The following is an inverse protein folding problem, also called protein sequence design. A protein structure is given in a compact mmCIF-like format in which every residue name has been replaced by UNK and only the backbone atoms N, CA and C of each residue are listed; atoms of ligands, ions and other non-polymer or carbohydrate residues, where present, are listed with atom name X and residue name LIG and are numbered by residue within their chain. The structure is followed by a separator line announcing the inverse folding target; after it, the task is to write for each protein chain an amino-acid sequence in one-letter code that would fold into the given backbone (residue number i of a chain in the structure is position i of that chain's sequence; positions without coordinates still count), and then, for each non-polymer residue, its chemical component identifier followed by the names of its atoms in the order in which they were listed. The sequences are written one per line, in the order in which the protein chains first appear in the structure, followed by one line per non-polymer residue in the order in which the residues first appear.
data_IF_435150116431
#
_entry.id   IF_435150116431
#
_cell.length_a   1.000
_cell.length_b   1.000
_cell.length_c   1.000
_cell.angle_alpha   90.00
_cell.angle_beta   90.00
_cell.angle_gamma   90.00
#
_symmetry.space_group_name_H-M   'P 1'
#
loop_
_entity.id
_entity.type
_entity.pdbx_description
1 polymer ?
#
# COMPACT_ATOMS: atom_id res chain seq x y z
N UNK A 1 16.54 8.23 -7.71
CA UNK A 1 15.69 7.89 -8.26
C UNK A 1 15.06 9.44 -9.04
N UNK A 2 14.44 9.94 -9.81
CA UNK A 2 13.62 11.21 -10.10
C UNK A 2 12.39 11.29 -9.49
N UNK A 3 11.28 11.70 -8.59
CA UNK A 3 10.33 11.31 -8.03
C UNK A 3 9.58 11.20 -9.06
N UNK A 4 9.10 11.97 -10.41
CA UNK A 4 8.52 11.64 -11.33
C UNK A 4 8.49 10.27 -11.86
N UNK A 5 9.48 9.38 -11.94
CA UNK A 5 9.80 8.36 -12.52
C UNK A 5 9.49 7.32 -11.17
N UNK A 6 9.52 7.65 -9.95
CA UNK A 6 8.67 6.94 -8.51
C UNK A 6 7.43 6.97 -8.96
N UNK A 7 6.93 8.05 -8.87
CA UNK A 7 5.50 8.25 -8.90
C UNK A 7 4.79 7.26 -9.85
N UNK A 8 5.55 7.00 -11.05
CA UNK A 8 4.83 6.80 -12.31
C UNK A 8 4.87 5.52 -11.88
N UNK A 9 5.95 4.86 -11.51
CA UNK A 9 6.46 3.27 -11.64
C UNK A 9 5.22 2.69 -10.55
N UNK A 10 4.97 3.67 -9.55
CA UNK A 10 3.97 2.82 -8.38
C UNK A 10 2.65 3.14 -8.94
N UNK A 11 2.06 4.11 -9.61
CA UNK A 11 0.57 4.27 -9.97
C UNK A 11 0.43 2.89 -11.50
N UNK A 12 1.53 2.63 -12.31
CA UNK A 12 1.38 1.40 -12.96
C UNK A 12 1.23 0.42 -12.28
N UNK A 13 1.70 0.36 -11.31
CA UNK A 13 2.03 -0.99 -10.38
C UNK A 13 0.69 -0.97 -10.20
N UNK A 14 -0.36 -0.06 -10.00
CA UNK A 14 -1.62 -0.53 -9.57
C UNK A 14 -2.54 -1.20 -10.25
N UNK A 15 -2.40 -0.85 -11.46
CA UNK A 15 -3.09 -1.77 -12.68
C UNK A 15 -2.25 -3.10 -13.49
N UNK A 16 -1.45 -3.71 -12.95
CA UNK A 16 -0.71 -4.63 -13.50
C UNK A 16 -1.46 -5.85 -12.50
N UNK A 17 -0.78 -6.71 -13.22
CA UNK A 17 -0.87 -8.33 -12.47
C UNK A 17 0.62 -8.66 -12.18
N UNK A 18 0.94 -8.16 -11.15
CA UNK A 18 2.67 -8.54 -10.33
C UNK A 18 2.86 -9.91 -10.35
N UNK A 19 4.29 -10.35 -11.22
CA UNK A 19 4.62 -11.38 -11.47
C UNK A 19 4.84 -12.26 -9.80
N UNK A 20 4.34 -13.25 -9.38
CA UNK A 20 4.96 -13.76 -7.65
C UNK A 20 6.51 -13.16 -7.52
N UNK A 21 7.15 -13.52 -8.38
CA UNK A 21 8.62 -13.36 -7.99
C UNK A 21 8.81 -11.84 -7.86
N UNK A 22 8.15 -10.75 -8.08
CA UNK A 22 8.49 -9.62 -7.78
C UNK A 22 7.67 -9.14 -6.51
N UNK A 23 6.89 -9.72 -6.12
CA UNK A 23 5.57 -9.51 -4.78
C UNK A 23 6.69 -9.04 -3.74
N UNK A 24 7.70 -10.06 -3.12
CA UNK A 24 8.40 -9.61 -2.14
C UNK A 24 9.67 -8.35 -2.60
N UNK A 25 10.11 -8.13 -3.23
CA UNK A 25 10.32 -6.80 -3.87
C UNK A 25 9.92 -5.67 -3.90
N UNK A 26 8.29 -5.71 -4.49
CA UNK A 26 7.44 -4.53 -4.94
C UNK A 26 7.19 -4.07 -3.14
N UNK A 27 6.61 -5.08 -2.46
CA UNK A 27 6.29 -5.06 -0.88
C UNK A 27 7.48 -4.34 -0.22
N UNK A 28 8.53 -4.69 -0.14
CA UNK A 28 9.22 -3.69 0.26
C UNK A 28 9.88 -2.36 -0.07
N UNK A 29 9.78 -2.37 -1.13
CA UNK A 29 9.55 -0.65 -2.45
C UNK A 29 8.27 -0.41 -1.22
N UNK A 30 7.37 -0.82 -1.60
CA UNK A 30 6.32 0.08 -1.46
C UNK A 30 5.80 0.14 0.28
N UNK A 31 6.60 -0.53 1.00
CA UNK A 31 6.42 -0.23 2.67
C UNK A 31 7.40 0.94 3.13
N UNK A 32 8.38 0.85 2.03
CA UNK A 32 9.53 2.00 2.36
C UNK A 32 8.87 3.41 2.08
N UNK A 33 8.66 3.31 1.14
CA UNK A 33 7.66 4.62 0.34
C UNK A 33 6.92 4.79 1.17
N UNK A 34 5.54 3.96 1.80
CA UNK A 34 4.72 4.29 2.96
C UNK A 34 4.94 4.90 4.26
N UNK A 35 6.39 4.60 4.64
CA UNK A 35 6.58 4.84 6.21
C UNK A 35 7.76 6.09 6.08
N UNK A 36 7.92 6.68 4.35
CA UNK A 36 8.61 7.58 4.46
C UNK A 36 8.09 9.06 3.83
N UNK A 37 8.01 9.77 5.57
CA UNK A 37 6.93 11.12 5.43
C UNK A 37 7.54 12.29 4.18
N UNK A 38 8.55 11.88 3.67
CA UNK A 38 9.12 13.04 2.99
C UNK A 38 9.03 12.29 1.28
N UNK A 39 8.47 11.18 1.22
CA UNK A 39 7.82 11.28 -0.26
C UNK A 39 6.39 11.73 -0.55
N UNK A 40 6.31 12.55 -1.87
CA UNK A 40 5.25 13.23 -1.84
C UNK A 40 4.00 12.08 -1.86
N UNK A 41 3.12 12.83 -1.35
CA UNK A 41 1.43 12.19 -1.01
C UNK A 41 1.17 11.14 -2.23
N UNK A 42 1.38 11.77 -3.19
CA UNK A 42 1.07 10.49 -4.63
C UNK A 42 1.68 9.37 -4.84
N UNK A 43 2.89 9.40 -3.92
CA UNK A 43 3.53 8.28 -4.09
C UNK A 43 3.10 7.48 -2.94
N UNK A 44 2.79 8.09 -1.82
CA UNK A 44 2.80 7.07 -0.70
C UNK A 44 1.15 6.52 -0.46
N UNK A 45 0.09 7.23 -0.89
CA UNK A 45 -1.19 7.00 -1.72
C UNK A 45 -1.12 5.50 -2.94
N UNK A 46 -0.43 5.84 -3.70
CA UNK A 46 -0.38 4.92 -4.63
C UNK A 46 0.51 3.19 -4.15
N UNK A 47 1.49 3.77 -3.16
CA UNK A 47 1.64 2.31 -2.24
C UNK A 47 1.38 1.50 -1.66
N UNK A 48 0.49 2.16 -0.64
CA UNK A 48 -0.76 1.51 -0.24
C UNK A 48 -1.61 1.19 -0.90
N UNK A 49 -2.24 1.53 -1.94
CA UNK A 49 -2.81 0.72 -3.32
C UNK A 49 -2.18 -0.46 -3.38
N UNK A 50 -1.13 -0.27 -4.06
CA UNK A 50 -0.21 -1.50 -4.36
C UNK A 50 -0.44 -2.56 -3.50
N UNK A 51 0.04 -2.07 -2.23
CA UNK A 51 0.12 -2.85 -1.21
C UNK A 51 -1.03 -4.05 -0.81
N UNK A 52 -2.17 -3.22 -1.11
CA UNK A 52 -3.45 -3.87 -1.01
C UNK A 52 -3.46 -4.86 -1.78
N UNK A 53 -3.27 -4.65 -2.73
CA UNK A 53 -3.57 -5.91 -3.84
C UNK A 53 -2.42 -6.61 -3.67
N UNK A 54 -1.45 -6.93 -3.25
CA UNK A 54 -0.43 -7.61 -2.81
C UNK A 54 -0.80 -8.65 -2.04
N UNK A 55 -1.80 -7.70 -0.50
CA UNK A 55 -2.39 -8.62 0.41
C UNK A 55 -3.60 -9.45 0.00
N UNK A 56 -3.90 -9.52 -1.07
CA UNK A 56 -4.69 -10.20 -1.76
C UNK A 56 -3.79 -11.99 -1.82
N UNK A 57 -3.03 -11.76 -2.24
CA UNK A 57 -1.97 -12.94 -2.85
C UNK A 57 -1.46 -13.20 -1.63
N UNK A 58 -0.80 -12.25 -0.87
CA UNK A 58 0.57 -12.32 0.08
C UNK A 58 -0.40 -12.01 1.54
N UNK A 59 -1.53 -12.90 2.26
CA UNK A 59 -2.54 -12.15 3.52
C UNK A 59 -1.09 -11.94 4.69
N UNK A 60 -0.31 -12.28 4.16
CA UNK A 60 0.73 -12.25 5.48
C UNK A 60 1.07 -10.83 5.56
N UNK A 61 1.21 -9.76 4.44
CA UNK A 61 1.52 -8.86 4.55
C UNK A 61 0.26 -7.61 5.18
N UNK A 62 -1.04 -8.49 5.98
CA UNK A 62 -2.09 -7.45 5.85
C UNK A 62 -1.36 -6.74 7.61
N UNK A 63 -1.63 -7.88 8.60
CA UNK A 63 -1.06 -7.09 9.58
C UNK A 63 -0.17 -6.07 9.47
N UNK A 64 1.28 -6.04 9.07
CA UNK A 64 2.37 -4.95 8.91
C UNK A 64 1.44 -4.03 8.19
N UNK A 65 0.67 -4.14 6.71
CA UNK A 65 0.10 -2.86 6.12
C UNK A 65 -0.85 -2.22 7.28
N UNK A 66 -1.83 -2.98 8.04
CA UNK A 66 -2.53 -2.28 8.91
C UNK A 66 -2.14 -1.56 10.02
N UNK A 67 -1.21 -1.90 10.64
CA UNK A 67 -0.50 -1.35 11.42
C UNK A 67 0.23 0.01 11.17
N UNK A 68 1.11 -0.21 9.86
CA UNK A 68 1.55 0.98 9.34
C UNK A 68 0.54 2.38 9.14
N UNK A 69 -0.64 1.91 8.67
CA UNK A 69 -1.64 2.78 7.97
C UNK A 69 -2.17 3.49 9.52
N UNK A 70 -2.21 2.25 10.54
CA UNK A 70 -3.04 3.01 11.70
C UNK A 70 -2.09 3.81 12.14
N UNK A 71 -0.80 3.83 12.42
CA UNK A 71 0.31 4.67 13.12
C UNK A 71 0.00 5.88 12.02
N UNK A 72 -0.13 6.11 11.17
CA UNK A 72 0.09 7.40 9.92
C UNK A 72 -1.44 8.40 10.26
N UNK A 73 -2.26 7.99 10.58
CA UNK A 73 -3.25 8.46 10.54
C UNK A 73 -3.39 9.35 11.10
N UNK A 74 -2.83 9.71 12.40
CA UNK A 74 -2.69 10.69 13.31
C UNK A 74 -2.25 12.28 12.62
N UNK A 75 -1.28 12.12 11.89
CA UNK A 75 -0.64 12.61 10.62
C UNK A 75 -0.60 12.69 9.27
N UNK A 76 -1.91 12.33 8.78
CA UNK A 76 -2.29 12.35 7.59
C UNK A 76 -3.14 13.25 7.02
N UNK A 77 -2.50 13.54 5.73
CA UNK A 77 -3.42 14.77 4.80
C UNK A 77 -4.81 13.94 4.77
N UNK A 78 -6.09 14.38 4.22
CA UNK A 78 -6.67 13.92 3.44
C UNK A 78 -6.77 13.64 2.46
N UNK A 79 -5.88 13.39 1.81
CA UNK A 79 -5.87 12.57 0.30
C UNK A 79 -5.27 11.10 0.77
N UNK A 80 -4.34 11.01 1.65
CA UNK A 80 -3.80 9.72 2.58
C UNK A 80 -4.91 9.20 3.01
N UNK A 81 -5.50 9.71 4.04
CA UNK A 81 -6.60 9.70 5.38
C UNK A 81 -7.68 9.07 4.34
N UNK A 82 -8.40 9.30 2.96
CA UNK A 82 -9.39 8.67 2.27
C UNK A 82 -8.88 7.33 1.75
N UNK A 83 -7.98 8.05 1.31
CA UNK A 83 -7.26 6.04 0.35
C UNK A 83 -6.86 4.90 1.76
N UNK A 84 -6.56 5.72 3.11
CA UNK A 84 -6.32 4.68 4.17
C UNK A 84 -7.68 4.33 4.46
N UNK A 85 -8.53 4.62 4.79
CA UNK A 85 -9.85 4.34 4.83
C UNK A 85 -10.47 3.65 4.55
N UNK A 86 -10.37 3.33 2.93
CA UNK A 86 -10.78 2.62 1.53
C UNK A 86 -9.67 0.92 1.85
N UNK A 87 -8.76 1.33 2.33
CA UNK A 87 -7.14 -0.01 2.90
C UNK A 87 -7.61 -0.67 3.22
N UNK A 88 -8.34 -0.14 4.60
CA UNK A 88 -8.55 -0.77 5.96
C UNK A 88 -9.92 -1.60 5.46
N UNK A 89 -10.75 -0.90 5.12
CA UNK A 89 -12.19 -1.72 4.68
C UNK A 89 -11.58 -2.65 3.84
N UNK A 90 -11.19 -2.78 3.10
CA UNK A 90 -10.21 -3.70 1.67
C UNK A 90 -9.56 -4.90 2.93
N UNK A 91 -8.87 -4.46 3.48
CA UNK A 91 -8.06 -5.52 4.54
C UNK A 91 -9.23 -6.45 5.56
N UNK A 92 -10.09 -5.70 6.16
CA UNK A 92 -10.98 -6.19 6.90
C UNK A 92 -11.71 -7.34 5.76
N UNK A 93 -12.31 -6.55 4.90
CA UNK A 93 -12.68 -8.04 3.99
C UNK A 93 -12.25 -9.06 3.44
N UNK A 94 -10.49 -8.74 3.68
CA UNK A 94 -9.51 -10.39 3.57
C UNK A 94 -9.73 -10.91 4.59
N UNK A 95 -9.66 -9.89 5.55
CA UNK A 95 -9.92 -10.74 6.85
C UNK A 95 -11.29 -12.04 7.35
N UNK A 96 -11.99 -11.39 7.12
CA UNK A 96 -13.05 -11.80 6.82
C UNK A 96 -13.42 -13.03 6.13
N UNK A 97 -12.95 -13.26 4.97
CA UNK A 97 -13.06 -14.26 4.21
C UNK A 97 -12.01 -15.53 4.90
N UNK A 98 -11.12 -14.83 5.33
CA UNK A 98 -9.82 -15.75 5.82
C UNK A 98 -10.20 -17.06 6.78
N UNK A 99 -11.36 -15.96 6.98
CA UNK A 99 -12.00 -16.79 8.58
C UNK A 99 -13.23 -17.65 8.30
N UNK A 100 -13.32 -17.41 7.11
CA UNK A 100 -14.69 -18.19 6.70
C UNK A 100 -14.37 -19.67 6.09
#
# INVERSE_FOLDING_TARGET
MHDAVKRNTVRLLQFIDIPRRYWGPVADLCFGYLKDRRQAIAIRVFSMTVLSKLVAREPDLRQELKLLIEDELPYASPAFRSRASRTLKELNRIDIKSKA
#
